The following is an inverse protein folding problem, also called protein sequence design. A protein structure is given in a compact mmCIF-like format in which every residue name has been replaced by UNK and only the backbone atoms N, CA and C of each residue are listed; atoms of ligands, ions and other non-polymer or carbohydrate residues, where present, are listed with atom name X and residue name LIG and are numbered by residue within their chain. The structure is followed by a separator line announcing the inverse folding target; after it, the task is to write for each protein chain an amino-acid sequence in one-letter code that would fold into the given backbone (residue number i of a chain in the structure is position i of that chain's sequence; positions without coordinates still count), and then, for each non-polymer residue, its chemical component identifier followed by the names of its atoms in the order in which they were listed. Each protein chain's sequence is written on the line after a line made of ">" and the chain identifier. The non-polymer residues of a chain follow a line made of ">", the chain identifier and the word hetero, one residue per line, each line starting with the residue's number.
data_IF_386878101688
#
_entry.id   IF_386878101688
#
_cell.length_a   1.000
_cell.length_b   1.000
_cell.length_c   1.000
_cell.angle_alpha   90.00
_cell.angle_beta   90.00
_cell.angle_gamma   90.00
#
_symmetry.space_group_name_H-M   'P 1'
#
loop_
_entity.id
_entity.type
_entity.pdbx_description
1 polymer ?
#
# COMPACT_ATOMS: atom_id res chain seq x y z
N UNK A 1 -10.55 22.79 13.53
CA UNK A 1 -11.77 22.31 12.18
C UNK A 1 -12.37 23.91 11.39
N UNK A 2 -12.12 24.09 9.93
CA UNK A 2 -12.54 24.53 8.94
C UNK A 2 -13.57 25.56 9.09
N UNK A 3 -14.61 24.65 9.37
CA UNK A 3 -15.71 24.63 9.27
C UNK A 3 -17.06 24.82 10.83
N UNK A 4 -15.78 25.03 11.86
CA UNK A 4 -16.56 25.11 13.02
C UNK A 4 -17.12 23.99 14.13
N UNK A 5 -17.55 22.69 13.11
CA UNK A 5 -17.98 21.58 13.44
C UNK A 5 -16.57 20.96 14.39
N UNK A 6 -17.61 19.89 15.05
CA UNK A 6 -16.46 18.90 16.26
C UNK A 6 -16.85 17.25 15.85
N UNK A 7 -16.86 17.15 14.96
CA UNK A 7 -17.38 15.36 14.64
C UNK A 7 -16.72 14.28 14.67
N UNK A 8 -16.09 14.08 16.22
CA UNK A 8 -15.35 12.57 16.50
C UNK A 8 -15.79 11.70 16.16
N UNK A 9 -17.22 11.29 16.26
CA UNK A 9 -18.41 10.00 16.02
C UNK A 9 -17.49 9.66 14.22
N UNK A 10 -17.35 10.89 13.66
CA UNK A 10 -17.39 10.45 11.86
C UNK A 10 -16.04 10.38 11.55
N UNK A 11 -15.20 10.63 12.35
CA UNK A 11 -13.36 10.32 11.58
C UNK A 11 -13.33 9.30 12.39
N UNK A 12 -13.01 8.06 12.17
CA UNK A 12 -12.70 6.78 12.36
C UNK A 12 -11.49 6.59 11.79
N UNK A 13 -10.29 6.71 11.81
CA UNK A 13 -8.65 6.55 10.58
C UNK A 13 -8.72 4.88 11.54
N UNK A 14 -7.61 4.51 10.32
CA UNK A 14 -7.02 3.20 10.74
C UNK A 14 -5.41 3.30 11.31
N UNK A 15 -4.82 1.99 11.72
CA UNK A 15 -3.23 2.38 12.42
C UNK A 15 -2.56 2.06 11.40
N UNK A 16 -1.45 2.32 11.62
CA UNK A 16 -0.67 2.16 10.56
C UNK A 16 0.53 0.90 11.10
N UNK A 17 0.39 0.49 11.99
CA UNK A 17 1.46 -0.24 12.74
C UNK A 17 1.09 -1.60 12.41
N UNK A 18 2.56 -2.46 12.23
CA UNK A 18 2.38 -3.73 11.59
C UNK A 18 1.17 -4.10 10.21
N UNK A 19 1.03 -2.97 9.70
CA UNK A 19 0.21 -3.20 8.48
C UNK A 19 1.33 -3.34 7.53
N UNK A 20 1.17 -3.72 5.97
CA UNK A 20 1.91 -3.73 4.78
C UNK A 20 1.69 -2.65 4.42
N UNK A 21 3.04 -2.29 3.26
CA UNK A 21 3.04 -1.05 2.51
C UNK A 21 3.22 -1.85 1.39
N UNK A 22 2.64 -1.75 -0.10
CA UNK A 22 3.46 -2.33 -1.54
C UNK A 22 3.83 -1.17 -1.79
N UNK A 23 4.99 -1.19 -2.20
CA UNK A 23 5.93 -0.52 -2.94
C UNK A 23 6.01 -0.77 -4.43
N UNK A 24 5.25 0.08 -5.53
CA UNK A 24 5.92 0.13 -6.65
C UNK A 24 6.65 0.70 -7.53
N UNK A 25 7.61 0.55 -7.25
CA UNK A 25 9.31 1.18 -7.77
C UNK A 25 10.00 1.57 -6.66
N UNK A 26 11.09 1.06 -6.61
CA UNK A 26 12.22 1.21 -5.73
C UNK A 26 13.65 2.45 -6.16
N UNK A 27 13.02 3.17 -7.31
CA UNK A 27 14.03 4.45 -7.31
C UNK A 27 13.71 4.85 -6.40
N UNK A 28 14.81 6.28 -6.49
CA UNK A 28 14.85 7.27 -5.31
C UNK A 28 13.66 7.50 -4.12
N UNK A 29 12.31 7.93 -4.74
CA UNK A 29 11.85 8.36 -3.80
C UNK A 29 10.74 7.04 -3.43
N UNK A 30 10.84 6.03 -3.71
CA UNK A 30 10.63 4.87 -3.51
C UNK A 30 11.35 4.21 -2.18
N UNK A 31 12.87 4.30 -2.07
CA UNK A 31 13.43 4.10 -0.91
C UNK A 31 12.79 4.72 0.32
N UNK A 32 12.89 6.19 0.19
CA UNK A 32 12.64 7.10 1.26
C UNK A 32 11.16 6.74 1.65
N UNK A 33 10.27 6.65 0.76
CA UNK A 33 9.15 6.26 1.54
C UNK A 33 9.17 4.83 2.14
N UNK A 34 10.05 4.09 1.48
CA UNK A 34 10.11 2.26 2.63
C UNK A 34 11.02 3.32 3.95
N UNK A 35 11.93 3.38 3.66
CA UNK A 35 12.46 3.85 5.28
C UNK A 35 11.50 4.95 6.27
N UNK A 36 10.41 5.96 5.83
CA UNK A 36 9.76 6.11 6.28
C UNK A 36 8.69 4.65 7.18
N UNK A 37 8.35 4.45 5.69
CA UNK A 37 7.32 3.56 6.35
C UNK A 37 7.70 2.24 7.76
N UNK A 38 8.84 2.22 7.64
CA UNK A 38 9.22 1.44 8.13
C UNK A 38 9.75 1.75 9.48
N UNK A 39 10.08 2.93 9.96
CA UNK A 39 9.97 4.13 11.21
C UNK A 39 8.75 3.90 11.18
N UNK A 40 7.80 4.07 10.53
CA UNK A 40 6.17 3.94 11.39
C UNK A 40 5.75 2.18 11.68
N UNK A 41 7.08 1.32 11.71
CA UNK A 41 6.96 -0.25 11.98
C UNK A 41 5.62 -1.02 10.81
N UNK A 42 5.69 -0.24 9.70
CA UNK A 42 4.96 -1.10 8.67
C UNK A 42 6.01 -2.09 8.10
N UNK A 43 5.61 -3.13 7.37
CA UNK A 43 6.18 -3.97 6.87
C UNK A 43 6.06 -3.88 5.26
N UNK A 44 7.36 -3.70 4.78
CA UNK A 44 7.31 -3.20 3.46
C UNK A 44 8.08 -4.15 2.36
N UNK A 45 6.94 -4.40 1.59
CA UNK A 45 6.76 -5.70 0.16
C UNK A 45 7.41 -4.38 -1.13
N UNK A 46 7.89 -4.88 -1.66
CA UNK A 46 8.64 -4.43 -3.01
C UNK A 46 8.27 -4.97 -4.35
N UNK A 47 7.64 -4.30 -6.16
CA UNK A 47 7.81 -4.70 -6.95
C UNK A 47 8.24 -3.78 -7.67
N UNK A 48 9.96 -4.04 -8.27
CA UNK A 48 10.74 -3.37 -9.51
C UNK A 48 10.62 -4.43 -10.20
N UNK A 49 10.88 -4.24 -11.58
CA UNK A 49 11.75 -5.00 -12.88
C UNK A 49 13.12 -4.76 -12.11
N UNK A 50 13.72 -3.91 -12.21
CA UNK A 50 14.86 -3.35 -12.02
C UNK A 50 15.90 -3.17 -10.99
N UNK A 51 15.16 -3.95 -9.85
CA UNK A 51 16.02 -4.41 -8.45
C UNK A 51 17.29 -4.67 -8.78
N UNK A 52 18.28 -4.09 -8.26
CA UNK A 52 19.71 -4.39 -8.04
C UNK A 52 19.32 -5.32 -6.76
N UNK A 53 19.84 -6.87 -6.65
CA UNK A 53 20.12 -7.80 -5.29
C UNK A 53 20.70 -6.56 -4.39
N UNK A 54 21.72 -6.25 -4.23
CA UNK A 54 22.06 -5.44 -3.32
C UNK A 54 21.95 -4.60 -2.67
N UNK A 55 20.32 -3.73 -3.40
CA UNK A 55 19.29 -2.78 -2.89
C UNK A 55 18.89 -3.62 -1.94
N UNK A 56 18.50 -4.63 -2.63
CA UNK A 56 17.35 -5.23 -1.44
C UNK A 56 18.02 -5.58 -0.50
N UNK A 57 18.63 -6.26 0.15
CA UNK A 57 19.78 -6.62 1.44
C UNK A 57 19.82 -5.11 2.43
N UNK A 58 20.26 -4.02 1.29
CA UNK A 58 20.75 -2.68 1.77
C UNK A 58 19.27 -2.34 2.74
N UNK A 59 18.49 -2.49 2.15
CA UNK A 59 17.33 -1.50 2.72
C UNK A 59 16.30 -2.52 3.16
N UNK A 60 16.78 -4.19 3.54
CA UNK A 60 16.08 -5.23 3.86
C UNK A 60 14.14 -4.86 3.40
N UNK A 61 14.45 -4.89 2.15
CA UNK A 61 13.09 -5.02 1.27
C UNK A 61 12.53 -6.19 0.57
N UNK A 62 11.12 -6.80 0.78
CA UNK A 62 11.00 -7.85 0.39
C UNK A 62 10.75 -8.09 -0.70
N UNK A 63 11.26 -8.55 -2.25
CA UNK A 63 11.08 -8.33 -3.13
C UNK A 63 9.56 -9.43 -4.01
N UNK A 64 8.57 -8.85 -4.00
CA UNK A 64 7.75 -10.16 -4.57
C UNK A 64 6.87 -9.44 -6.00
N UNK A 65 6.29 -10.51 -6.82
CA UNK A 65 5.47 -10.05 -7.89
C UNK A 65 4.23 -8.92 -7.87
N UNK A 66 3.81 -8.50 -8.60
CA UNK A 66 2.63 -7.58 -8.77
C UNK A 66 1.73 -7.91 -7.83
N UNK A 67 1.49 -9.22 -8.15
CA UNK A 67 -0.09 -9.94 -7.62
C UNK A 67 -0.08 -10.30 -6.20
N UNK A 68 1.51 -10.96 -5.78
CA UNK A 68 1.56 -11.36 -4.42
C UNK A 68 1.68 -9.35 -3.60
N UNK A 69 2.05 -8.78 -4.29
CA UNK A 69 1.79 -7.44 -3.63
C UNK A 69 0.36 -6.68 -3.19
N UNK A 70 -0.29 -6.89 -4.25
CA UNK A 70 -1.86 -6.66 -4.33
C UNK A 70 -2.35 -6.92 -3.25
N UNK A 71 -2.24 -8.37 -3.26
CA UNK A 71 -2.89 -9.41 -2.88
C UNK A 71 -2.22 -9.40 -0.63
N UNK A 72 -0.73 -9.30 -0.71
CA UNK A 72 -0.29 -8.84 0.75
C UNK A 72 -0.66 -7.16 1.32
N UNK A 73 -0.90 -6.28 0.70
CA UNK A 73 -0.98 -4.90 0.87
C UNK A 73 -2.34 -4.43 1.28
N UNK A 74 -2.20 -4.09 2.58
CA UNK A 74 -2.82 -2.69 3.08
C UNK A 74 -3.26 -1.22 2.68
N UNK A 75 -2.05 -1.38 2.33
CA UNK A 75 -1.62 0.61 1.65
C UNK A 75 -0.84 0.39 0.09
N UNK A 76 -1.03 0.72 -0.76
CA UNK A 76 -0.05 0.70 -2.13
C UNK A 76 0.34 2.20 -2.39
N UNK A 77 1.52 2.39 -2.80
CA UNK A 77 2.05 3.34 -3.47
C UNK A 77 2.91 3.03 -4.73
N UNK A 78 2.99 3.67 -5.94
CA UNK A 78 3.21 3.83 -7.15
C UNK A 78 4.39 4.95 -7.13
N UNK A 79 5.55 4.68 -7.31
CA UNK A 79 6.71 5.25 -7.88
C UNK A 79 7.58 5.18 -8.91
N UNK A 80 6.71 4.90 -9.86
CA UNK A 80 7.42 4.43 -11.33
C UNK A 80 7.59 5.25 -12.07
N UNK A 81 8.34 5.98 -13.22
CA UNK A 81 8.18 6.63 -14.32
C UNK A 81 7.03 6.22 -15.46
N UNK A 82 6.09 6.89 -16.13
CA UNK A 82 5.37 6.57 -16.82
C UNK A 82 5.74 6.24 -18.15
N UNK A 83 5.59 4.90 -18.63
CA UNK A 83 6.13 4.35 -19.68
C UNK A 83 5.01 2.98 -20.48
N UNK A 84 4.83 2.56 -21.17
CA UNK A 84 4.27 1.47 -22.03
C UNK A 84 4.17 0.61 -21.29
N UNK A 85 5.27 -0.01 -20.67
CA UNK A 85 4.92 -1.22 -19.67
C UNK A 85 4.31 -0.63 -17.92
N UNK A 86 4.46 0.33 -17.91
CA UNK A 86 3.46 1.03 -16.25
C UNK A 86 2.41 1.77 -16.40
N UNK A 87 1.91 1.61 -17.86
CA UNK A 87 0.48 2.21 -18.49
C UNK A 87 -0.28 1.59 -17.82
N UNK A 88 -1.32 1.13 -17.03
CA UNK A 88 -2.51 0.51 -17.07
C UNK A 88 -2.47 -0.64 -16.25
N UNK A 89 -0.75 -0.50 -15.73
CA UNK A 89 -0.28 -1.73 -14.64
C UNK A 89 -1.29 -1.77 -13.53
N UNK A 90 -2.44 -0.44 -13.09
CA UNK A 90 -3.23 -0.46 -12.43
C UNK A 90 -4.26 -0.52 -13.00
N UNK A 91 -5.08 -1.47 -13.22
CA UNK A 91 -6.54 -0.95 -13.18
C UNK A 91 -7.58 -2.32 -12.91
N UNK A 92 -8.73 -2.17 -13.61
CA UNK A 92 -9.96 -2.84 -13.01
C UNK A 92 -9.88 -4.42 -12.43
N UNK A 93 -8.55 -5.40 -13.45
CA UNK A 93 -8.49 -6.47 -13.45
C UNK A 93 -7.72 -6.81 -12.36
N UNK A 94 -6.22 -6.06 -12.04
CA UNK A 94 -5.60 -5.97 -11.40
C UNK A 94 -6.05 -5.73 -9.84
N UNK A 95 -6.90 -4.84 -9.58
CA UNK A 95 -7.55 -4.25 -8.66
C UNK A 95 -8.48 -5.45 -7.54
N UNK A 96 -8.86 -6.17 -8.57
CA UNK A 96 -9.87 -7.48 -8.11
C UNK A 96 -8.75 -8.43 -7.32
N UNK A 97 -7.60 -8.41 -7.60
CA UNK A 97 -6.75 -9.38 -6.55
C UNK A 97 -6.11 -8.53 -5.01
N UNK A 98 -6.28 -7.27 -5.20
CA UNK A 98 -6.19 -6.12 -4.04
C UNK A 98 -6.82 -7.12 -2.65
N UNK A 99 -5.92 -7.23 -1.73
CA UNK A 99 -6.87 -7.58 -0.19
C UNK A 99 -8.27 -7.14 0.01
N UNK A 100 -8.03 -5.95 -0.14
CA UNK A 100 -9.60 -5.19 0.42
C UNK A 100 -10.88 -5.35 -0.49
N UNK A 101 -10.27 -5.74 -1.77
CA UNK A 101 -11.60 -6.17 -2.71
C UNK A 101 -11.91 -7.43 -2.99
N UNK A 102 -11.39 -8.50 -1.99
CA UNK A 102 -11.97 -9.76 -2.21
C UNK A 102 -13.10 -9.89 -1.30
N UNK A 103 -14.45 -10.66 -1.64
CA UNK A 103 -15.42 -10.85 -1.55
C UNK A 103 -15.42 -11.24 0.16
N UNK A 104 -15.95 -10.07 0.78
CA UNK A 104 -16.38 -10.61 2.22
C UNK A 104 -15.07 -9.96 3.24
N UNK A 105 -13.98 -9.41 3.14
CA UNK A 105 -13.12 -8.79 3.58
C UNK A 105 -13.96 -7.67 4.34
N UNK A 106 -12.65 -7.44 5.93
CA UNK A 106 -14.01 -6.67 6.78
C UNK A 106 -13.96 -5.09 6.33
N UNK A 107 -13.31 -4.94 5.50
CA UNK A 107 -13.47 -3.05 5.02
C UNK A 107 -14.46 -3.14 4.17
N UNK A 108 -15.10 -3.88 3.31
CA UNK A 108 -16.42 -4.38 2.57
C UNK A 108 -17.65 -3.98 3.36
N UNK A 109 -17.44 -4.86 4.64
CA UNK A 109 -18.34 -4.66 5.60
C UNK A 109 -18.44 -3.77 6.75
N UNK A 110 -17.26 -3.20 6.49
CA UNK A 110 -17.62 -1.85 7.54
C UNK A 110 -18.05 -0.35 7.00
N UNK A 111 -18.82 -0.57 5.56
CA UNK A 111 -19.94 0.43 5.23
C UNK A 111 -21.23 0.93 6.48
N UNK A 112 -21.53 -0.27 7.46
CA UNK A 112 -22.84 -0.33 8.22
C UNK A 112 -22.56 -0.87 9.24
N UNK A 113 -21.24 -0.94 9.82
CA UNK A 113 -21.38 -0.72 11.87
C UNK A 113 -21.80 0.05 12.54
N UNK A 114 -22.61 0.87 12.27
CA UNK A 114 -22.78 1.94 14.09
C UNK A 114 -22.46 0.41 15.33
N UNK A 115 -21.39 0.96 15.70
CA UNK A 115 -21.58 0.36 17.11
C UNK A 115 -21.20 1.48 18.29
N UNK A 116 -22.03 0.91 19.03
CA UNK A 116 -22.90 2.20 20.14
C UNK A 116 -21.63 3.23 20.40
#
# INVERSE_FOLDING_TARGET
>A
MKAGKWEKKAFKGRELFNKTLGLIGAGHIGRIVAERARGMKMKVIVFDPYLKPATVEKLDLEPVSLDELLARSDYVTIHTPKTEETTDMINRDTLRNNRHDQPGHPCQNETGRHIA
#
